data_IF_149054856924
#
_entry.id   IF_149054856924
#
_cell.length_a   1.000
_cell.length_b   1.000
_cell.length_c   1.000
_cell.angle_alpha   90.00
_cell.angle_beta   90.00
_cell.angle_gamma   90.00
#
_symmetry.space_group_name_H-M   'P 1'
#
loop_
_entity.id
_entity.type
_entity.pdbx_description
1 polymer ?
#
# COMPACT_ATOMS: atom_id res chain seq x y z
N UNK A 1 24.37 -46.32 29.33
CA UNK A 1 24.10 -45.23 28.00
C UNK A 1 23.76 -44.12 28.22
N UNK A 2 23.82 -43.06 28.90
CA UNK A 2 23.58 -41.02 29.10
C UNK A 2 22.24 -40.75 27.89
N UNK A 3 21.44 -40.16 28.50
CA UNK A 3 20.35 -39.45 28.07
C UNK A 3 21.47 -38.40 26.96
N UNK A 4 20.86 -37.45 25.82
CA UNK A 4 19.21 -36.99 26.04
C UNK A 4 19.30 -35.80 25.53
N UNK A 5 18.00 -35.04 24.86
CA UNK A 5 17.52 -33.91 24.39
C UNK A 5 18.25 -33.18 23.24
N UNK A 6 18.03 -33.96 22.06
CA UNK A 6 18.03 -32.68 21.25
C UNK A 6 16.93 -31.36 21.24
N UNK A 7 18.05 -30.45 22.30
CA UNK A 7 17.67 -29.26 22.23
C UNK A 7 17.28 -28.42 21.03
N UNK A 8 16.13 -28.69 20.63
CA UNK A 8 15.61 -27.73 19.33
C UNK A 8 15.97 -26.29 20.04
N UNK A 9 16.59 -25.33 19.21
CA UNK A 9 16.72 -24.16 20.02
C UNK A 9 15.25 -23.34 19.45
N UNK A 10 14.78 -23.18 20.56
CA UNK A 10 13.49 -22.25 20.38
C UNK A 10 14.27 -21.13 19.49
N UNK A 11 14.20 -20.77 18.27
CA UNK A 11 14.35 -19.74 17.29
C UNK A 11 13.50 -18.81 17.64
N UNK A 12 13.68 -17.93 18.50
CA UNK A 12 13.44 -16.63 18.86
C UNK A 12 14.63 -15.50 18.10
N UNK A 13 14.12 -15.49 16.57
CA UNK A 13 14.54 -14.62 16.05
C UNK A 13 13.51 -13.44 15.29
N UNK A 14 13.59 -12.71 16.08
CA UNK A 14 12.73 -11.03 15.77
C UNK A 14 14.11 -11.06 14.17
N UNK A 15 12.63 -11.01 13.75
CA UNK A 15 13.21 -10.77 11.67
C UNK A 15 13.97 -11.78 11.30
N UNK A 16 13.54 -12.55 10.99
CA UNK A 16 13.74 -13.74 9.57
C UNK A 16 13.64 -13.22 8.03
N UNK A 17 13.71 -13.29 7.02
CA UNK A 17 13.49 -13.32 5.70
C UNK A 17 12.11 -12.87 5.46
N UNK A 18 11.34 -13.07 6.30
CA UNK A 18 10.12 -13.21 6.04
C UNK A 18 9.29 -11.70 6.34
N UNK A 19 9.94 -10.95 7.70
CA UNK A 19 10.13 -9.71 8.00
C UNK A 19 10.95 -8.62 7.21
N UNK A 20 11.95 -9.01 6.70
CA UNK A 20 12.28 -8.22 5.65
C UNK A 20 11.12 -7.75 4.70
N UNK A 21 10.58 -8.81 3.82
CA UNK A 21 9.35 -9.41 2.92
C UNK A 21 8.25 -8.28 3.37
N UNK A 22 8.10 -8.77 4.87
CA UNK A 22 6.67 -7.62 4.84
C UNK A 22 6.94 -6.44 5.04
N UNK A 23 8.16 -6.17 5.67
CA UNK A 23 8.30 -4.68 5.89
C UNK A 23 8.52 -3.89 4.28
N UNK A 24 9.15 -4.51 3.43
CA UNK A 24 9.74 -4.20 2.06
C UNK A 24 7.86 -3.83 1.62
N UNK A 25 7.00 -5.01 1.46
CA UNK A 25 5.88 -4.44 1.13
C UNK A 25 5.15 -3.94 1.54
N UNK A 26 5.23 -3.05 3.03
CA UNK A 26 4.24 -2.44 3.47
C UNK A 26 5.19 -0.78 2.88
N UNK A 27 6.54 -1.18 3.04
CA UNK A 27 7.06 0.43 2.33
C UNK A 27 7.08 0.54 1.02
N UNK A 28 6.86 -0.56 -0.13
CA UNK A 28 5.91 -0.06 -1.16
C UNK A 28 4.97 0.38 -1.17
N UNK A 29 4.25 -0.39 -0.23
CA UNK A 29 2.29 0.08 -0.34
C UNK A 29 2.38 1.73 -0.17
N UNK A 30 3.38 1.94 1.02
CA UNK A 30 3.17 3.37 1.40
C UNK A 30 3.71 4.74 0.84
N UNK A 31 4.86 3.78 -0.28
CA UNK A 31 5.61 4.62 -1.11
C UNK A 31 4.32 5.10 -2.83
N UNK A 32 3.37 3.99 -2.75
CA UNK A 32 2.37 4.09 -3.98
C UNK A 32 1.59 5.16 -3.25
N UNK A 33 1.33 4.93 -2.24
CA UNK A 33 -0.17 5.86 -1.37
C UNK A 33 0.59 7.18 -1.31
N UNK A 34 1.74 7.42 -1.09
CA UNK A 34 2.40 8.98 -0.78
C UNK A 34 2.22 9.32 -2.45
N UNK A 35 2.35 8.54 -3.82
CA UNK A 35 2.52 8.88 -5.24
C UNK A 35 1.03 9.29 -5.53
N UNK A 36 -0.30 8.68 -5.08
CA UNK A 36 -1.54 8.92 -4.68
C UNK A 36 -2.11 10.23 -4.28
N UNK A 37 -1.83 10.31 -3.24
CA UNK A 37 -1.68 11.66 -2.32
C UNK A 37 -1.09 12.86 -3.15
N UNK A 38 0.04 13.07 -3.40
CA UNK A 38 0.86 14.47 -4.21
C UNK A 38 -0.14 14.40 -5.22
N UNK A 39 -0.21 13.42 -6.31
CA UNK A 39 -1.46 13.57 -7.24
C UNK A 39 -2.72 14.16 -7.11
N UNK A 40 -3.64 14.06 -5.96
CA UNK A 40 -4.88 14.23 -5.87
C UNK A 40 -4.37 15.92 -4.91
N UNK A 41 -3.35 15.92 -4.42
CA UNK A 41 -3.03 17.53 -4.15
C UNK A 41 -2.68 18.51 -5.26
N UNK A 42 -2.51 17.66 -6.06
CA UNK A 42 -2.20 18.59 -7.64
C UNK A 42 -3.58 18.43 -8.23
N UNK A 43 -4.65 18.48 -7.74
CA UNK A 43 -6.11 18.09 -8.51
C UNK A 43 -6.89 19.20 -7.46
N UNK A 44 -5.99 19.13 -6.17
CA UNK A 44 -7.25 20.17 -5.07
C UNK A 44 -7.06 21.62 -5.99
N UNK A 45 -7.88 22.35 -5.86
CA UNK A 45 -8.18 23.51 -6.03
C UNK A 45 -8.73 23.90 -7.92
N UNK A 46 -8.54 22.40 -8.57
CA UNK A 46 -8.76 22.57 -10.04
C UNK A 46 -10.81 22.12 -10.30
N UNK A 47 -10.91 22.93 -11.48
CA UNK A 47 -12.67 22.78 -11.45
C UNK A 47 -12.68 21.03 -12.15
N UNK A 48 -12.62 20.09 -11.24
CA UNK A 48 -12.96 18.86 -11.76
C UNK A 48 -14.28 18.44 -12.35
N UNK A 49 -14.21 17.92 -13.26
CA UNK A 49 -15.54 16.83 -14.20
C UNK A 49 -15.91 16.32 -13.27
N UNK A 50 -17.37 15.65 -13.59
CA UNK A 50 -17.96 14.94 -12.70
C UNK A 50 -17.80 13.05 -12.72
N UNK A 51 -16.55 12.90 -14.07
CA UNK A 51 -16.10 11.76 -13.93
C UNK A 51 -14.58 12.08 -12.84
N UNK A 52 -14.09 13.01 -13.27
CA UNK A 52 -12.82 12.94 -12.60
C UNK A 52 -13.12 13.30 -11.13
N UNK A 53 -14.63 14.06 -10.55
CA UNK A 53 -14.47 13.91 -9.12
C UNK A 53 -14.78 12.51 -8.69
N UNK A 54 -15.41 11.86 -9.44
CA UNK A 54 -15.55 10.11 -9.42
C UNK A 54 -14.36 9.46 -8.72
N UNK A 55 -13.63 9.77 -10.25
CA UNK A 55 -11.95 8.98 -10.05
C UNK A 55 -11.59 9.39 -8.75
N UNK A 56 -11.60 10.82 -8.16
CA UNK A 56 -11.11 11.24 -6.96
C UNK A 56 -11.51 10.58 -5.77
N UNK A 57 -12.65 9.66 -5.77
CA UNK A 57 -13.66 9.43 -4.56
C UNK A 57 -13.37 8.14 -4.46
N UNK A 58 -12.65 7.37 -5.89
CA UNK A 58 -12.42 6.41 -5.66
C UNK A 58 -10.42 6.23 -5.17
N UNK A 59 -9.86 6.90 -5.74
CA UNK A 59 -8.59 7.00 -5.70
C UNK A 59 -8.58 6.82 -4.00
N UNK A 60 -9.15 7.61 -3.12
CA UNK A 60 -9.30 8.08 -1.63
C UNK A 60 -10.03 6.97 -0.97
N UNK A 61 -10.91 6.18 -1.63
CA UNK A 61 -11.22 4.66 -0.97
C UNK A 61 -10.72 3.51 -1.28
N UNK A 62 -9.68 3.56 -2.40
CA UNK A 62 -8.66 2.08 -2.40
C UNK A 62 -7.21 2.57 -1.11
N UNK A 63 -7.19 3.82 -1.14
CA UNK A 63 -5.88 4.56 -0.22
C UNK A 63 -6.41 3.90 0.89
N UNK A 64 -7.35 4.31 1.49
CA UNK A 64 -8.02 3.54 2.97
C UNK A 64 -8.25 2.26 2.73
N UNK A 65 -8.69 1.54 2.06
CA UNK A 65 -8.89 0.41 2.07
C UNK A 65 -7.18 -0.61 2.28
N UNK A 66 -6.17 0.18 1.42
CA UNK A 66 -4.70 -0.48 1.38
C UNK A 66 -4.04 -0.22 2.50
N UNK A 67 -4.18 1.02 3.56
CA UNK A 67 -4.17 1.43 4.76
C UNK A 67 -4.52 0.46 6.00
N UNK A 68 -5.66 0.07 5.34
CA UNK A 68 -6.79 -0.93 6.76
C UNK A 68 -6.18 -2.35 5.99
N UNK A 69 -6.08 -2.81 4.94
CA UNK A 69 -5.02 -3.70 4.54
C UNK A 69 -3.80 -3.68 5.42
N UNK A 70 -3.30 -2.62 5.50
CA UNK A 70 -1.19 -2.78 6.21
C UNK A 70 -1.68 -2.97 7.63
N UNK A 71 -2.90 -2.66 8.28
CA UNK A 71 -2.86 -2.52 9.70
C UNK A 71 -3.32 -4.21 10.06
N UNK A 72 -4.19 -4.57 9.10
CA UNK A 72 -5.02 -5.70 8.75
C UNK A 72 -3.80 -7.13 9.19
N UNK A 73 -2.17 -6.56 8.44
CA UNK A 73 -1.17 -7.44 8.17
C UNK A 73 -1.53 -8.28 6.49
N UNK A 74 -2.50 -7.42 6.00
CA UNK A 74 -2.65 -8.29 4.94
C UNK A 74 -2.13 -7.56 3.81
N UNK A 75 -0.90 -7.48 3.60
CA UNK A 75 0.14 -6.74 2.97
C UNK A 75 0.07 -6.91 1.15
N UNK A 76 -0.28 -7.82 0.74
CA UNK A 76 -0.55 -8.36 -0.92
C UNK A 76 -1.70 -7.31 -1.42
N UNK A 77 -2.57 -7.90 -0.51
CA UNK A 77 -3.92 -6.57 -0.62
C UNK A 77 -3.80 -5.37 -0.56
N UNK A 78 -2.75 -4.88 0.53
CA UNK A 78 -2.49 -3.38 0.59
C UNK A 78 -1.73 -2.48 -0.39
N UNK A 79 -0.76 -3.71 -0.94
CA UNK A 79 0.05 -3.11 -2.10
C UNK A 79 -0.97 -3.39 -3.33
N UNK A 80 -1.68 -4.39 -3.52
CA UNK A 80 -2.45 -4.12 -5.23
C UNK A 80 -3.38 -2.59 -5.03
N UNK A 81 -3.89 -2.69 -3.88
CA UNK A 81 -5.14 -1.52 -3.45
C UNK A 81 -4.56 -0.16 -3.58
N UNK A 82 -3.22 -0.26 -3.43
CA UNK A 82 -2.19 1.13 -3.53
C UNK A 82 -1.53 1.30 -4.58
N UNK A 83 -1.23 0.37 -5.19
CA UNK A 83 -1.26 0.47 -6.75
C UNK A 83 -2.19 0.90 -7.68
N UNK A 84 -3.20 0.52 -7.50
CA UNK A 84 -4.63 1.00 -7.99
C UNK A 84 -4.78 2.30 -7.60
N UNK A 85 -4.94 2.62 -6.78
CA UNK A 85 -4.95 3.79 -5.96
C UNK A 85 -4.18 4.90 -7.14
N UNK A 86 -2.46 4.34 -7.04
CA UNK A 86 -1.36 5.44 -7.37
C UNK A 86 -1.95 5.84 -9.51
N UNK A 87 -2.25 4.39 -10.06
CA UNK A 87 -2.64 3.94 -11.16
C UNK A 87 -3.85 5.01 -11.54
N UNK A 88 -4.94 5.22 -10.82
CA UNK A 88 -6.43 6.45 -11.25
C UNK A 88 -5.71 7.76 -10.88
N UNK A 89 -4.92 7.63 -9.79
CA UNK A 89 -4.08 9.39 -9.47
C UNK A 89 -3.25 9.60 -10.71
N UNK A 90 -2.57 8.76 -11.27
CA UNK A 90 -2.14 8.99 -12.54
C UNK A 90 -2.68 9.46 -13.81
N UNK A 91 -3.65 8.77 -13.76
CA UNK A 91 -4.94 9.23 -14.52
C UNK A 91 -5.59 10.31 -14.89
N UNK A 92 -6.04 10.51 -13.35
CA UNK A 92 -6.41 11.81 -12.92
C UNK A 92 -5.66 13.13 -13.48
N UNK A 93 -4.14 13.15 -13.22
CA UNK A 93 -3.05 14.21 -13.71
C UNK A 93 -2.78 14.30 -14.91
N UNK A 94 -3.52 13.10 -16.08
CA UNK A 94 -2.73 12.70 -17.24
C UNK A 94 -4.12 13.28 -18.24
N UNK A 95 -4.99 13.00 -17.62
CA UNK A 95 -6.35 13.10 -17.78
C UNK A 95 -6.77 14.98 -18.53
N UNK A 96 -6.02 15.71 -18.09
CA UNK A 96 -6.15 16.70 -18.17
C UNK A 96 -5.20 17.53 -19.20
N UNK A 97 -4.40 16.69 -19.38
CA UNK A 97 -3.38 16.93 -20.97
C UNK A 97 -4.06 16.64 -22.22
N UNK A 98 -5.24 15.90 -22.05
CA UNK A 98 -6.42 15.94 -23.69
C UNK A 98 -6.92 17.00 -23.60
#
# INVERSE_FOLDING_TARGET
MRQGGASEPAIQLAGGPAGDQATQQRNSANQMLAAADENLKKMAGRQLTANQQDMVKQVRQFMEQSKAATAAGDLDRARTLAWKAQLLSEELTGAEKK
#
